data_IF_288477517140
#
_entry.id   IF_288477517140
#
_cell.length_a   1.000
_cell.length_b   1.000
_cell.length_c   1.000
_cell.angle_alpha   90.00
_cell.angle_beta   90.00
_cell.angle_gamma   90.00
#
_symmetry.space_group_name_H-M   'P 1'
#
loop_
_entity.id
_entity.type
_entity.pdbx_description
1 polymer ?
#
# COMPACT_ATOMS: atom_id res chain seq x y z
N UNK A 1 -14.35 -0.90 0.40
CA UNK A 1 -13.39 -1.93 -0.65
C UNK A 1 -12.78 -1.28 -1.32
N UNK A 2 -11.43 -1.08 -1.55
CA UNK A 2 -10.42 -0.31 -1.94
C UNK A 2 -10.08 -1.62 -3.69
N UNK A 3 -9.91 -1.17 -4.72
CA UNK A 3 -9.75 -2.07 -5.86
C UNK A 3 -8.21 -1.16 -6.64
N UNK A 4 -7.11 -1.54 -6.56
CA UNK A 4 -6.08 -0.95 -7.40
C UNK A 4 -5.73 -1.77 -8.39
N UNK A 5 -5.68 -1.82 -9.75
CA UNK A 5 -5.53 -2.45 -10.54
C UNK A 5 -3.24 -2.10 -10.59
N UNK A 6 -2.34 -2.55 -10.53
CA UNK A 6 -1.09 -3.12 -10.50
C UNK A 6 -0.47 -3.13 -12.06
N UNK A 7 0.79 -2.53 -12.60
CA UNK A 7 1.21 -2.26 -14.26
C UNK A 7 3.12 -2.14 -13.43
N UNK A 8 3.40 -2.71 -13.86
CA UNK A 8 5.18 -2.51 -14.38
C UNK A 8 5.27 -2.03 -15.30
N UNK A 9 4.39 -1.70 -16.64
CA UNK A 9 4.58 -1.13 -17.76
C UNK A 9 3.69 0.51 -18.18
N UNK A 10 2.60 0.59 -16.89
CA UNK A 10 2.10 1.66 -16.56
C UNK A 10 1.29 1.56 -17.75
N UNK A 11 0.65 0.71 -18.17
CA UNK A 11 -0.77 0.39 -19.44
C UNK A 11 -1.52 -0.57 -18.91
N UNK A 12 -1.06 -1.94 -18.79
CA UNK A 12 -1.27 -2.98 -18.69
C UNK A 12 -1.47 -3.68 -17.27
N UNK A 13 -2.65 -4.07 -16.64
CA UNK A 13 -2.67 -4.56 -15.66
C UNK A 13 -1.81 -6.07 -15.69
N UNK A 14 -0.71 -6.21 -14.78
CA UNK A 14 -0.31 -7.47 -13.91
C UNK A 14 -0.67 -7.88 -13.01
N UNK A 15 -1.32 -7.27 -12.45
CA UNK A 15 -1.92 -7.44 -10.97
C UNK A 15 -3.02 -6.79 -10.27
N UNK A 16 -3.72 -7.09 -9.16
CA UNK A 16 -4.33 -6.24 -8.60
C UNK A 16 -3.53 -6.09 -6.53
N UNK A 17 -4.31 -5.18 -6.10
CA UNK A 17 -3.79 -4.64 -4.68
C UNK A 17 -5.19 -4.43 -4.31
N UNK A 18 -6.30 -5.27 -3.73
CA UNK A 18 -7.38 -4.55 -2.96
C UNK A 18 -7.56 -4.46 -1.34
N UNK A 19 -8.08 -3.47 -0.94
CA UNK A 19 -7.69 -3.14 0.66
C UNK A 19 -9.26 -3.03 1.11
N UNK A 20 -9.52 -3.45 2.05
CA UNK A 20 -10.54 -3.73 2.86
C UNK A 20 -10.24 -3.25 4.51
N UNK A 21 -11.27 -2.25 4.52
CA UNK A 21 -11.26 -1.31 5.90
C UNK A 21 -12.69 -2.15 6.93
N UNK A 22 -12.83 -2.51 8.47
CA UNK A 22 -13.57 -3.48 8.76
C UNK A 22 -13.38 -2.99 10.22
N UNK A 23 -13.62 -3.58 11.41
CA UNK A 23 -13.42 -3.16 12.64
C UNK A 23 -13.31 -4.38 13.57
N UNK A 24 -13.07 -5.05 14.84
CA UNK A 24 -12.86 -6.09 15.40
C UNK A 24 -13.90 -6.14 16.38
N UNK A 25 -14.34 -6.66 17.28
CA UNK A 25 -15.40 -7.62 18.11
C UNK A 25 -15.27 -6.42 19.20
N UNK A 26 -14.18 -6.11 19.55
CA UNK A 26 -13.58 -5.21 20.33
C UNK A 26 -13.20 -3.46 20.25
N UNK A 27 -13.65 -3.12 18.97
CA UNK A 27 -13.60 -1.84 18.24
C UNK A 27 -12.47 -1.17 17.56
N UNK A 28 -11.02 -2.31 17.13
CA UNK A 28 -9.93 -1.62 16.90
C UNK A 28 -10.13 -1.50 15.18
N UNK A 29 -9.76 -0.55 14.31
CA UNK A 29 -10.06 -0.53 13.52
C UNK A 29 -8.99 -1.45 12.30
N UNK A 30 -9.01 -2.36 11.30
CA UNK A 30 -8.61 -3.09 10.57
C UNK A 30 -8.27 -2.52 9.28
N UNK A 31 -7.33 -2.53 8.67
CA UNK A 31 -6.55 -2.50 7.04
C UNK A 31 -6.11 -3.69 6.86
N UNK A 32 -7.11 -4.74 6.32
CA UNK A 32 -6.30 -5.99 5.58
C UNK A 32 -6.10 -5.36 4.37
N UNK A 33 -5.01 -5.70 3.53
CA UNK A 33 -4.38 -5.55 2.14
C UNK A 33 -4.15 -6.60 1.60
N UNK A 34 -4.43 -6.88 0.37
CA UNK A 34 -4.16 -8.39 -0.54
C UNK A 34 -3.46 -7.54 -1.53
N UNK A 35 -2.28 -8.05 -2.06
CA UNK A 35 -1.85 -7.89 -3.22
C UNK A 35 -1.01 -9.56 -3.89
N UNK A 36 -1.68 -9.60 -5.24
CA UNK A 36 -1.47 -10.77 -5.93
C UNK A 36 -1.07 -10.16 -7.35
N UNK A 37 0.10 -10.00 -8.22
CA UNK A 37 0.92 -9.85 -9.19
C UNK A 37 1.84 -10.54 -10.03
N UNK A 38 2.03 -10.52 -11.40
CA UNK A 38 3.15 -11.31 -12.60
C UNK A 38 3.67 -10.38 -12.72
N UNK A 39 5.27 -10.13 -11.63
CA UNK A 39 6.16 -8.93 -12.49
C UNK A 39 7.16 -9.71 -13.15
N UNK A 40 6.89 -10.86 -13.66
CA UNK A 40 7.77 -11.71 -14.57
C UNK A 40 7.19 -12.97 -14.69
N UNK A 41 7.45 -13.55 -15.94
CA UNK A 41 6.55 -14.50 -16.59
C UNK A 41 6.77 -15.98 -15.59
N UNK A 42 7.28 -16.51 -15.24
CA UNK A 42 7.44 -17.20 -13.79
C UNK A 42 7.22 -17.22 -12.32
N UNK A 43 6.51 -15.74 -11.96
CA UNK A 43 6.54 -15.02 -10.70
C UNK A 43 5.84 -14.43 -10.62
N UNK A 44 4.80 -15.62 -9.26
CA UNK A 44 3.73 -15.15 -8.68
C UNK A 44 4.28 -14.24 -7.92
N UNK A 45 4.02 -12.95 -7.41
CA UNK A 45 4.27 -12.59 -6.20
C UNK A 45 3.21 -12.02 -5.21
N UNK A 46 2.71 -12.97 -4.31
CA UNK A 46 1.62 -12.44 -3.68
C UNK A 46 2.30 -12.11 -2.09
N UNK A 47 1.30 -11.42 -1.38
CA UNK A 47 1.64 -10.41 -0.12
C UNK A 47 0.51 -10.11 0.40
N UNK A 48 0.13 -10.62 2.10
CA UNK A 48 -0.99 -10.01 2.51
C UNK A 48 -0.06 -9.48 3.65
N UNK A 49 -1.11 -7.80 3.91
CA UNK A 49 -0.66 -7.43 4.99
C UNK A 49 -2.16 -6.90 5.95
N UNK A 50 -1.85 -7.04 7.29
CA UNK A 50 -3.04 -6.64 8.08
C UNK A 50 -2.65 -5.11 9.37
N UNK A 51 -3.31 -4.46 9.97
CA UNK A 51 -3.08 -3.87 10.84
C UNK A 51 -3.98 -3.32 11.34
N UNK A 52 -4.13 -3.55 12.79
CA UNK A 52 -5.12 -3.20 13.71
C UNK A 52 -4.60 -2.30 14.44
N UNK A 53 -5.65 -1.14 14.52
CA UNK A 53 -5.28 0.27 15.13
C UNK A 53 -6.47 0.88 16.06
N UNK A 54 -6.16 1.58 16.61
CA UNK A 54 -6.95 2.30 17.49
C UNK A 54 -7.22 4.01 16.96
N UNK A 55 -8.55 4.47 16.17
CA UNK A 55 -8.83 5.04 15.96
C UNK A 55 -8.24 5.99 14.93
N UNK A 56 -6.57 6.06 15.12
CA UNK A 56 -5.81 6.56 14.06
C UNK A 56 -4.45 5.26 13.67
N UNK A 57 -3.97 5.00 12.74
CA UNK A 57 -2.56 4.05 12.28
C UNK A 57 -1.87 4.60 12.97
N UNK A 58 -0.54 5.74 13.64
CA UNK A 58 0.06 5.68 14.62
C UNK A 58 -0.01 4.89 15.85
N UNK A 59 -1.46 4.72 16.38
CA UNK A 59 -1.89 4.32 17.18
C UNK A 59 -2.16 2.68 17.45
N UNK A 60 -1.28 1.87 16.08
CA UNK A 60 -1.12 0.76 15.52
C UNK A 60 -1.38 -0.39 16.98
N UNK A 61 -2.32 -1.49 16.87
CA UNK A 61 -1.63 -2.29 17.99
C UNK A 61 -0.73 -3.89 17.61
N UNK A 62 -1.16 -3.91 16.18
CA UNK A 62 -0.85 -5.51 15.60
C UNK A 62 -0.95 -5.12 14.18
N UNK A 63 0.28 -5.67 13.72
CA UNK A 63 0.57 -5.88 12.60
C UNK A 63 1.10 -7.70 12.05
N UNK A 64 0.53 -8.20 10.69
CA UNK A 64 0.98 -9.21 10.08
C UNK A 64 1.43 -8.73 8.65
N UNK A 65 2.61 -9.28 8.25
CA UNK A 65 2.93 -9.54 6.70
C UNK A 65 3.43 -10.95 6.68
N UNK A 66 2.60 -11.24 5.80
CA UNK A 66 2.93 -12.22 4.35
C UNK A 66 3.45 -12.57 2.98
N UNK A 67 4.65 -12.83 2.51
CA UNK A 67 4.92 -12.43 1.60
C UNK A 67 5.20 -13.91 1.08
N UNK A 68 5.15 -14.03 -0.33
CA UNK A 68 5.44 -15.22 -1.62
C UNK A 68 5.81 -14.71 -2.79
N UNK A 69 6.98 -15.00 -3.54
CA UNK A 69 7.95 -15.61 -3.02
C UNK A 69 8.68 -15.19 -1.75
N UNK A 70 9.54 -15.83 -1.28
CA UNK A 70 10.29 -15.44 -0.12
C UNK A 70 10.04 -15.73 1.11
N UNK A 71 9.23 -16.44 1.79
CA UNK A 71 8.38 -17.78 2.78
C UNK A 71 8.08 -16.58 4.26
N UNK A 72 8.08 -15.23 4.28
CA UNK A 72 7.58 -14.38 4.76
C UNK A 72 6.61 -14.54 5.35
N UNK A 73 6.40 -14.49 6.45
CA UNK A 73 5.89 -14.91 7.60
C UNK A 73 5.60 -14.22 9.32
N UNK A 74 5.68 -12.80 9.21
CA UNK A 74 5.83 -12.31 10.57
C UNK A 74 4.53 -11.66 11.62
N UNK A 75 4.47 -11.76 12.24
CA UNK A 75 3.24 -10.77 13.09
C UNK A 75 4.18 -10.09 14.82
N UNK A 76 3.72 -9.02 14.50
CA UNK A 76 4.42 -7.96 15.62
C UNK A 76 2.91 -6.90 16.32
N UNK A 77 3.34 -7.73 17.78
CA UNK A 77 2.46 -6.55 18.41
C UNK A 77 3.27 -5.66 19.13
N UNK A 78 2.85 -4.22 19.16
CA UNK A 78 3.46 -2.99 19.19
C UNK A 78 3.86 -3.26 21.13
N UNK A 79 3.52 -3.79 21.65
CA UNK A 79 3.61 -3.61 23.28
C UNK A 79 5.11 -4.93 23.59
N UNK A 80 5.74 -5.02 22.28
CA UNK A 80 6.61 -6.61 22.61
C UNK A 80 7.55 -5.58 22.16
N UNK A 81 7.57 -4.12 21.39
CA UNK A 81 9.09 -3.40 20.17
C UNK A 81 9.82 -2.77 21.15
N UNK A 82 10.69 -2.81 20.84
CA UNK A 82 11.76 -1.88 21.92
C UNK A 82 11.03 -0.33 22.19
N UNK A 83 10.97 0.78 23.42
CA UNK A 83 11.05 1.84 23.02
C UNK A 83 10.83 2.38 21.95
N UNK A 84 10.70 3.40 22.04
CA UNK A 84 10.45 4.42 20.76
C UNK A 84 10.22 3.26 19.10
N UNK A 85 10.51 2.47 18.96
CA UNK A 85 9.69 1.77 17.85
C UNK A 85 8.79 1.72 17.47
N UNK A 86 8.06 1.16 18.40
CA UNK A 86 6.15 1.12 18.68
C UNK A 86 5.62 2.53 17.94
N UNK A 87 6.55 3.47 17.54
CA UNK A 87 6.05 4.71 17.82
C UNK A 87 5.83 5.15 16.32
N UNK A 88 6.64 4.05 15.54
CA UNK A 88 6.57 4.42 13.84
C UNK A 88 5.40 3.50 13.38
N UNK A 89 5.38 3.74 12.12
CA UNK A 89 4.02 3.34 11.46
C UNK A 89 4.66 1.92 10.21
N UNK A 90 3.90 1.34 10.23
CA UNK A 90 4.21 -0.19 9.24
C UNK A 90 4.68 0.14 7.82
N UNK A 91 5.24 -0.40 7.21
CA UNK A 91 5.42 0.47 5.70
C UNK A 91 4.10 0.25 4.85
N UNK A 92 3.31 -0.74 4.65
CA UNK A 92 2.16 -0.76 4.01
C UNK A 92 0.37 0.45 4.70
N UNK A 93 1.28 0.38 5.89
CA UNK A 93 -0.09 0.95 6.70
C UNK A 93 0.25 2.65 6.49
N UNK A 94 1.20 3.05 5.98
CA UNK A 94 1.06 4.45 5.17
C UNK A 94 -0.02 5.12 4.28
N UNK A 95 -0.45 4.39 3.69
CA UNK A 95 -1.92 4.48 2.45
C UNK A 95 -3.01 5.00 3.74
N UNK A 96 -3.17 5.20 5.16
CA UNK A 96 -3.90 5.58 5.89
C UNK A 96 -3.38 7.09 6.27
N UNK A 97 -2.00 7.32 6.32
CA UNK A 97 -1.69 8.12 6.07
C UNK A 97 -1.85 9.41 5.17
N UNK A 98 -1.65 9.02 3.70
CA UNK A 98 -1.81 9.64 2.75
C UNK A 98 -3.10 9.75 2.75
N UNK A 99 -4.19 8.71 3.00
CA UNK A 99 -5.74 9.17 3.27
C UNK A 99 -5.66 10.17 4.07
N UNK A 100 -5.43 10.51 4.97
CA UNK A 100 -5.63 11.57 6.37
C UNK A 100 -5.24 12.91 5.42
N UNK A 101 -3.74 12.87 5.13
CA UNK A 101 -3.32 14.21 4.35
C UNK A 101 -3.93 14.34 3.13
N UNK A 102 -4.96 13.64 2.36
CA UNK A 102 -5.38 14.13 1.25
C UNK A 102 -7.00 15.13 2.37
N UNK A 103 -7.26 14.72 2.94
CA UNK A 103 -8.37 15.81 3.76
C UNK A 103 -7.97 16.75 4.35
N UNK A 104 -6.67 16.87 5.10
CA UNK A 104 -6.52 17.90 6.26
C UNK A 104 -4.68 17.79 6.25
N UNK A 105 -4.44 18.95 6.50
CA UNK A 105 -2.93 19.30 6.84
C UNK A 105 -2.48 19.39 5.37
N UNK A 106 -1.25 19.54 5.14
CA UNK A 106 0.05 19.99 4.19
C UNK A 106 0.99 19.25 4.12
N UNK A 107 1.79 18.26 5.35
CA UNK A 107 2.56 17.44 5.19
C UNK A 107 2.53 16.91 6.23
N UNK A 108 2.90 15.47 6.53
CA UNK A 108 3.13 13.93 8.01
C UNK A 108 4.59 14.26 7.41
N UNK A 109 5.43 14.02 9.32
CA UNK A 109 6.70 13.36 9.34
C UNK A 109 6.38 12.13 10.40
N UNK A 110 6.76 11.00 9.96
CA UNK A 110 6.79 9.95 11.17
C UNK A 110 8.26 8.94 10.72
N UNK A 111 8.20 7.82 11.29
CA UNK A 111 8.82 7.11 11.10
C UNK A 111 8.67 5.51 10.56
N UNK A 112 9.26 5.28 9.11
CA UNK A 112 8.73 4.04 8.82
C UNK A 112 8.87 3.00 9.42
N UNK A 113 8.42 1.72 9.49
CA UNK A 113 8.82 0.66 9.97
C UNK A 113 8.96 -0.09 8.55
N UNK A 114 10.09 -0.79 8.27
CA UNK A 114 10.12 -1.94 7.71
C UNK A 114 9.09 -3.36 7.62
N UNK A 115 8.53 -3.79 6.57
CA UNK A 115 7.20 -4.97 6.78
C UNK A 115 7.78 -5.69 7.96
N UNK A 116 9.08 -6.61 7.43
CA UNK A 116 9.77 -7.87 7.76
C UNK A 116 10.42 -7.64 9.60
N UNK A 117 11.08 -6.58 9.14
CA UNK A 117 11.83 -6.04 10.55
C UNK A 117 11.33 -4.65 11.13
N UNK A 118 10.95 -4.63 12.37
CA UNK A 118 10.48 -2.95 12.88
C UNK A 118 11.46 -2.82 13.36
N UNK A 119 13.08 -3.16 13.51
CA UNK A 119 14.31 -2.69 14.02
C UNK A 119 14.93 -1.46 12.85
N UNK A 120 14.56 -1.87 11.65
CA UNK A 120 14.36 -1.15 10.58
C UNK A 120 13.66 0.24 10.62
N UNK A 121 14.36 1.59 10.42
CA UNK A 121 13.65 2.28 10.26
C UNK A 121 14.30 3.41 9.36
N UNK A 122 13.25 3.98 8.76
CA UNK A 122 13.31 4.86 7.75
C UNK A 122 12.73 6.41 8.23
N UNK A 123 13.49 7.51 8.02
CA UNK A 123 12.49 8.68 8.75
C UNK A 123 11.88 9.18 7.19
N UNK A 124 10.67 9.46 7.44
CA UNK A 124 9.42 9.36 6.43
C UNK A 124 8.90 10.60 6.35
N UNK A 125 8.43 11.25 5.29
CA UNK A 125 7.71 12.37 4.96
C UNK A 125 7.06 12.45 3.92
N UNK A 126 5.23 13.22 4.62
CA UNK A 126 4.55 13.10 3.17
C UNK A 126 3.97 14.49 2.82
N UNK A 127 4.23 14.83 2.16
CA UNK A 127 4.04 16.39 1.55
C UNK A 127 2.88 16.97 0.58
N UNK A 128 2.18 17.21 0.85
CA UNK A 128 0.53 17.32 -0.32
C UNK A 128 1.08 18.67 -0.61
N UNK A 129 1.14 18.58 -1.81
CA UNK A 129 1.58 19.45 -2.88
C UNK A 129 0.00 20.34 -3.70
N UNK A 130 -0.10 20.84 -4.97
CA UNK A 130 -1.46 21.53 -4.85
C UNK A 130 -1.77 20.81 -6.17
N UNK A 131 -3.15 20.47 -6.22
CA UNK A 131 -3.78 19.79 -7.55
C UNK A 131 -3.48 19.80 -8.94
N UNK A 132 -2.76 18.89 -9.22
CA UNK A 132 -2.54 18.50 -10.69
C UNK A 132 -3.30 18.10 -11.60
N UNK A 133 -3.38 18.44 -13.22
CA UNK A 133 -3.79 17.22 -13.70
C UNK A 133 -3.22 16.16 -14.21
N UNK A 134 -3.97 14.55 -13.61
CA UNK A 134 -3.35 13.04 -14.01
C UNK A 134 -4.13 12.94 -15.19
N UNK A 135 -3.31 12.14 -16.15
CA UNK A 135 -4.30 11.02 -17.11
C UNK A 135 -3.75 9.83 -16.32
N UNK A 136 -4.98 8.99 -16.57
CA UNK A 136 -4.74 7.40 -15.88
C UNK A 136 -4.48 6.89 -16.77
N UNK A 137 -4.42 5.48 -16.87
CA UNK A 137 -4.12 4.78 -17.98
C UNK A 137 -5.15 4.15 -18.90
N UNK A 138 -6.60 4.96 -18.94
CA UNK A 138 -7.47 4.96 -19.66
C UNK A 138 -7.45 6.13 -20.95
N UNK A 139 -6.30 6.94 -20.44
CA UNK A 139 -6.37 8.06 -20.71
C UNK A 139 -7.23 9.58 -20.15
N UNK A 140 -8.06 8.89 -19.09
CA UNK A 140 -9.43 9.90 -18.76
C UNK A 140 -8.35 11.34 -18.17
N UNK A 141 -8.48 12.24 -18.10
CA UNK A 141 -7.70 13.14 -17.46
C UNK A 141 -8.52 13.55 -16.36
N UNK A 142 -7.91 14.00 -15.32
CA UNK A 142 -8.96 14.15 -14.12
C UNK A 142 -7.55 15.06 -13.32
N UNK A 143 -8.27 15.98 -12.47
CA UNK A 143 -7.65 16.39 -11.89
C UNK A 143 -7.33 16.43 -10.28
N UNK A 144 -6.37 15.76 -9.78
CA UNK A 144 -5.98 15.42 -8.47
C UNK A 144 -4.93 15.92 -7.74
N UNK A 145 -5.53 15.93 -6.36
CA UNK A 145 -3.81 16.38 -5.31
C UNK A 145 -3.00 14.98 -5.70
N UNK A 146 -1.95 15.74 -5.21
CA UNK A 146 -0.51 14.87 -5.18
C UNK A 146 -0.05 15.02 -3.63
N UNK A 147 0.76 13.79 -3.42
CA UNK A 147 1.17 13.63 -2.15
C UNK A 147 2.92 12.92 -2.39
N UNK A 148 3.74 13.42 -2.57
CA UNK A 148 4.91 12.72 -2.09
C UNK A 148 4.92 12.71 -0.97
N UNK A 149 5.98 11.19 -0.92
CA UNK A 149 6.99 10.33 -0.10
C UNK A 149 8.44 10.64 -0.16
N UNK A 150 9.08 11.17 0.76
CA UNK A 150 10.40 11.39 0.82
C UNK A 150 10.63 10.28 1.66
N UNK A 151 11.68 9.48 1.37
CA UNK A 151 12.55 8.17 2.66
C UNK A 151 13.83 8.74 2.65
N UNK A 152 14.42 9.18 4.00
CA UNK A 152 15.52 9.80 4.19
C UNK A 152 16.20 10.46 3.41
N UNK A 153 14.86 11.36 2.93
CA UNK A 153 15.35 12.63 2.45
C UNK A 153 15.08 12.70 0.80
N UNK A 154 15.24 11.08 0.27
CA UNK A 154 15.00 10.62 -0.83
C UNK A 154 13.56 10.61 -1.79
N UNK A 155 13.19 11.08 -2.87
CA UNK A 155 11.71 10.47 -3.11
C UNK A 155 11.79 9.32 -3.65
N UNK A 156 10.57 8.60 -3.23
CA UNK A 156 10.32 7.22 -3.04
C UNK A 156 8.90 7.22 -3.83
N UNK A 157 7.70 7.67 -3.49
CA UNK A 157 6.36 7.08 -3.71
C UNK A 157 5.68 8.67 -3.80
N UNK A 158 4.88 8.44 -5.19
CA UNK A 158 3.76 9.91 -5.03
C UNK A 158 2.53 8.80 -5.66
N UNK A 159 1.92 9.76 -4.71
CA UNK A 159 0.27 9.28 -4.79
C UNK A 159 -0.61 10.71 -4.99
N UNK A 160 -1.74 9.88 -6.00
CA UNK A 160 -2.66 11.34 -6.36
C UNK A 160 -3.97 11.07 -5.99
N UNK A 161 -4.58 11.71 -5.50
CA UNK A 161 -5.87 11.42 -4.64
C UNK A 161 -6.84 12.08 -4.76
N UNK A 162 -8.45 12.14 -4.68
CA UNK A 162 -9.64 12.82 -5.14
C UNK A 162 -10.06 12.57 -3.32
N UNK A 163 -11.79 12.77 -3.34
CA UNK A 163 -12.11 12.93 -2.84
C UNK A 163 -12.92 11.20 -1.88
N UNK A 164 -12.43 10.87 -3.08
CA UNK A 164 -13.24 9.18 -2.63
C UNK A 164 -11.53 8.04 -2.21
N UNK A 165 -10.36 8.87 -2.11
CA UNK A 165 -9.45 8.47 -1.96
C UNK A 165 -7.85 8.52 -3.26
N UNK A 166 -6.81 7.26 -2.68
CA UNK A 166 -5.86 6.95 -3.72
C UNK A 166 -6.67 7.13 -5.58
N UNK A 167 -6.47 7.67 -6.10
CA UNK A 167 -6.80 7.41 -7.48
C UNK A 167 -5.44 6.80 -8.21
N UNK A 168 -4.04 7.07 -8.28
CA UNK A 168 -3.04 6.59 -8.69
C UNK A 168 -1.82 6.45 -7.79
N UNK A 169 -1.00 5.69 -7.73
CA UNK A 169 0.25 5.83 -6.64
C UNK A 169 1.49 5.13 -8.27
N UNK A 170 2.47 6.00 -7.98
CA UNK A 170 3.95 5.83 -8.23
C UNK A 170 4.45 4.98 -7.38
N UNK A 171 5.34 4.48 -7.48
CA UNK A 171 5.98 3.09 -6.95
C UNK A 171 7.37 2.52 -6.58
N UNK A 172 8.43 2.66 -6.23
CA UNK A 172 9.50 2.16 -6.50
C UNK A 172 9.84 1.58 -4.99
N UNK A 173 9.70 -0.04 -5.32
CA UNK A 173 10.33 -1.27 -4.52
C UNK A 173 12.12 -1.35 -4.64
N UNK A 174 12.35 -1.57 -3.24
CA UNK A 174 14.08 -1.90 -4.14
C UNK A 174 14.19 -3.62 -2.95
N UNK A 175 14.56 -4.28 -3.77
CA UNK A 175 14.82 -5.19 -3.04
C UNK A 175 16.10 -5.50 -2.43
N UNK A 176 16.68 -6.68 -1.57
CA UNK A 176 17.54 -6.82 -0.63
C UNK A 176 18.61 -7.15 -1.56
N UNK A 177 18.30 -7.36 -2.58
CA UNK A 177 19.31 -7.77 -4.03
C UNK A 177 20.00 -6.12 -4.50
N UNK A 178 19.57 -5.35 -4.24
CA UNK A 178 19.41 -4.11 -5.14
C UNK A 178 18.36 -4.22 -5.99
N UNK A 179 17.41 -4.93 -6.37
CA UNK A 179 17.22 -4.91 -7.85
C UNK A 179 16.35 -4.45 -7.62
N UNK A 180 15.59 -2.88 -8.54
CA UNK A 180 14.64 -2.21 -8.15
C UNK A 180 13.43 -2.22 -9.46
N UNK A 181 12.58 -2.31 -8.62
CA UNK A 181 10.84 -2.05 -9.31
C UNK A 181 10.49 -1.01 -8.87
N UNK A 182 9.60 -0.57 -10.36
CA UNK A 182 9.23 0.81 -10.60
C UNK A 182 7.85 0.90 -11.13
N UNK A 183 6.93 0.98 -10.72
CA UNK A 183 5.51 0.46 -11.10
C UNK A 183 4.12 1.48 -10.59
N UNK A 184 3.24 1.50 -11.60
CA UNK A 184 1.91 2.32 -10.92
C UNK A 184 1.08 1.66 -10.33
N UNK A 185 0.03 1.93 -9.15
CA UNK A 185 -0.98 1.63 -9.36
C UNK A 185 -2.53 2.02 -9.59
N UNK A 186 -3.41 2.23 -10.29
CA UNK A 186 -4.23 2.85 -10.23
C UNK A 186 -5.65 2.39 -10.01
N UNK A 187 -7.11 3.19 -8.80
CA UNK A 187 -8.39 2.88 -8.70
C UNK A 187 -9.25 2.70 -9.62
N UNK A 188 -9.39 0.88 -9.49
CA UNK A 188 -10.25 0.27 -10.45
C UNK A 188 -11.38 -0.34 -10.20
N UNK A 189 -12.38 -1.16 -10.72
CA UNK A 189 -13.51 -2.27 -9.82
C UNK A 189 -12.84 -3.72 -9.69
N UNK A 190 -13.63 -4.36 -9.67
CA UNK A 190 -13.07 -5.87 -9.97
C UNK A 190 -13.54 -6.07 -11.20
N UNK A 191 -14.40 -5.99 -11.89
CA UNK A 191 -14.73 -6.27 -13.13
C UNK A 191 -13.57 -5.56 -14.21
N UNK A 192 -13.00 -4.09 -13.59
CA UNK A 192 -12.27 -3.58 -14.54
C UNK A 192 -10.80 -4.13 -14.70
N UNK A 193 -10.74 -4.79 -13.68
CA UNK A 193 -9.17 -5.15 -13.80
C UNK A 193 -9.17 -7.05 -13.87
N UNK A 194 -10.35 -7.69 -13.18
CA UNK A 194 -10.51 -9.29 -13.10
C UNK A 194 -10.05 -9.74 -15.10
N UNK A 195 -10.22 -9.22 -15.89
CA UNK A 195 -10.04 -9.42 -17.59
C UNK A 195 -9.09 -9.39 -17.60
N UNK A 196 -7.98 -8.59 -17.20
CA UNK A 196 -6.81 -8.44 -17.40
C UNK A 196 -5.88 -9.83 -16.59
N UNK A 197 -6.21 -9.93 -15.47
CA UNK A 197 -5.31 -10.80 -14.66
C UNK A 197 -5.31 -12.03 -15.18
N UNK A 198 -3.96 -12.07 -15.24
CA UNK A 198 -3.31 -14.17 -14.91
C UNK A 198 -3.96 -14.76 -14.44
N UNK A 199 -5.03 -16.14 -14.85
CA UNK A 199 -5.18 -17.05 -13.77
C UNK A 199 -5.08 -17.26 -12.44
N UNK A 200 -3.52 -17.49 -12.32
CA UNK A 200 -3.38 -17.80 -10.72
C UNK A 200 -3.32 -16.14 -9.99
N UNK A 201 -2.80 -15.28 -10.69
CA UNK A 201 -3.14 -13.88 -10.31
C UNK A 201 -4.13 -13.93 -9.90
N UNK A 202 -5.13 -14.55 -10.18
CA UNK A 202 -6.79 -14.50 -10.00
C UNK A 202 -7.26 -14.97 -8.71
N UNK A 203 -6.86 -16.31 -8.96
CA UNK A 203 -6.79 -17.35 -8.10
C UNK A 203 -7.05 -16.82 -6.96
N UNK A 204 -5.31 -16.60 -6.65
CA UNK A 204 -4.90 -15.80 -5.29
C UNK A 204 -5.71 -14.89 -5.03
N UNK A 205 -6.05 -14.09 -5.20
CA UNK A 205 -6.81 -13.05 -4.64
C UNK A 205 -8.19 -13.28 -4.39
N UNK A 206 -8.97 -14.74 -5.13
CA UNK A 206 -10.11 -15.30 -4.50
C UNK A 206 -9.84 -16.03 -3.59
N UNK A 207 -8.96 -17.00 -3.19
CA UNK A 207 -8.37 -17.88 -2.91
C UNK A 207 -8.20 -16.80 -1.52
N UNK A 208 -7.86 -15.46 -1.24
CA UNK A 208 -7.91 -14.58 0.21
C UNK A 208 -9.22 -14.35 0.83
N UNK A 209 -9.69 -14.34 0.26
CA UNK A 209 -11.56 -13.83 0.73
C UNK A 209 -11.68 -12.29 1.17
N UNK A 210 -10.60 -11.77 0.24
CA UNK A 210 -10.50 -10.32 0.75
C UNK A 210 -11.56 -9.88 -0.08
N UNK A 211 -12.06 -10.32 -0.91
CA UNK A 211 -13.33 -9.85 -2.20
C UNK A 211 -14.77 -10.22 -1.39
N UNK A 212 -15.22 -11.36 -0.57
CA UNK A 212 -15.94 -11.54 -0.58
C UNK A 212 -16.99 -10.85 0.94
#
# INVERSE_FOLDING_TARGET
MHIQALSNNGTTPDGALVRRESKTGDGLLVLDSVLAMRPQPDVVLRARHRVEYDGNVRAWVRWSHQREPGGVDVSFERADLPPGVGDGVPSFARYLLVLELATVGSWVEYTQLDDTDPTRTQHALLVRTDTQPLVLPDGVSVSAMRIDQLLDGSPANAFWCDEHGVLQADYIETFPDGTRITGISWRTTWAGVEPWLDPEVRAELDASGILA
#
